data_IF_824162662821
#
_entry.id   IF_824162662821
#
_cell.length_a   1.000
_cell.length_b   1.000
_cell.length_c   1.000
_cell.angle_alpha   90.00
_cell.angle_beta   90.00
_cell.angle_gamma   90.00
#
_symmetry.space_group_name_H-M   'P 1'
#
loop_
_entity.id
_entity.type
_entity.pdbx_description
1 polymer ?
#
# COMPACT_ATOMS: atom_id res chain seq x y z
N UNK A 1 26.52 19.34 2.68
CA UNK A 1 25.46 17.75 2.91
C UNK A 1 25.35 17.53 1.50
N UNK A 2 25.76 16.23 1.24
CA UNK A 2 25.30 15.91 0.17
C UNK A 2 23.49 15.61 0.25
N UNK A 3 22.95 16.28 -1.43
CA UNK A 3 21.64 15.94 -1.27
C UNK A 3 20.55 14.73 -1.46
N UNK A 4 19.85 14.70 -0.68
CA UNK A 4 18.97 13.08 -0.67
C UNK A 4 18.73 12.81 -2.11
N UNK A 5 19.00 11.39 -2.34
CA UNK A 5 18.00 11.45 -4.12
C UNK A 5 17.15 10.07 -3.22
N UNK A 6 16.37 10.20 -4.26
CA UNK A 6 15.24 8.89 -4.24
C UNK A 6 15.12 8.11 -5.80
N UNK A 7 15.03 6.82 -5.76
CA UNK A 7 15.51 5.78 -7.24
C UNK A 7 13.33 5.44 -7.67
N UNK A 8 13.06 6.96 -8.74
CA UNK A 8 11.50 6.99 -8.57
C UNK A 8 11.63 6.39 -10.22
N UNK A 9 10.23 6.09 -10.16
CA UNK A 9 9.41 5.77 -11.80
C UNK A 9 8.98 6.80 -12.55
N UNK A 10 8.49 7.95 -11.30
CA UNK A 10 7.39 8.58 -11.62
C UNK A 10 6.60 9.37 -10.83
N UNK A 11 6.00 10.59 -11.37
CA UNK A 11 4.93 11.01 -10.38
C UNK A 11 3.83 11.48 -11.02
N UNK A 12 2.20 11.89 -10.26
CA UNK A 12 1.68 12.29 -11.08
C UNK A 12 1.12 13.12 -10.27
N UNK A 13 0.81 14.74 -10.67
CA UNK A 13 0.82 15.89 -10.19
C UNK A 13 -1.00 15.92 -9.23
N UNK A 14 -1.55 15.45 -10.14
CA UNK A 14 -3.25 15.43 -9.86
C UNK A 14 -3.67 13.68 -9.55
N UNK A 15 -4.14 12.85 -9.01
CA UNK A 15 -4.47 12.00 -8.75
C UNK A 15 -5.83 12.03 -7.33
N UNK A 16 -6.95 11.49 -8.33
CA UNK A 16 -8.09 10.94 -7.19
C UNK A 16 -8.80 9.78 -6.77
N UNK A 17 -7.49 8.61 -6.89
CA UNK A 17 -7.33 7.19 -6.46
C UNK A 17 -6.62 6.37 -5.78
N UNK A 18 -6.08 7.43 -5.20
CA UNK A 18 -4.94 7.18 -4.29
C UNK A 18 -4.98 7.28 -2.75
N UNK A 19 -5.53 7.25 -2.30
CA UNK A 19 -6.04 8.11 -0.91
C UNK A 19 -7.70 8.79 -1.34
N UNK A 20 -8.89 7.89 -0.03
CA UNK A 20 -9.53 7.91 0.49
C UNK A 20 -9.97 9.14 0.22
N UNK A 21 -11.22 10.07 -0.66
CA UNK A 21 -11.84 11.20 -0.02
C UNK A 21 -10.24 12.83 -0.12
N UNK A 22 -9.46 11.90 -0.87
CA UNK A 22 -8.27 12.87 -0.69
C UNK A 22 -7.96 13.40 -2.32
N UNK A 23 -7.27 14.23 -2.74
CA UNK A 23 -6.83 14.68 -4.13
C UNK A 23 -5.04 14.69 -3.77
N UNK A 24 -4.41 13.49 -4.71
CA UNK A 24 -2.88 13.07 -4.15
C UNK A 24 -2.46 13.91 -5.26
N UNK A 25 -0.74 14.19 -4.78
CA UNK A 25 0.27 14.21 -5.38
C UNK A 25 1.19 12.75 -5.28
N UNK A 26 1.00 11.92 -6.76
CA UNK A 26 1.39 10.66 -6.03
C UNK A 26 2.94 10.19 -6.39
N UNK A 27 3.75 9.86 -5.84
CA UNK A 27 5.27 9.73 -6.21
C UNK A 27 5.38 7.76 -6.00
N UNK A 28 6.34 7.36 -7.71
CA UNK A 28 6.14 5.88 -7.80
C UNK A 28 7.35 5.64 -7.29
N UNK A 29 7.95 5.00 -5.68
CA UNK A 29 9.54 4.70 -5.88
C UNK A 29 9.72 3.32 -6.28
N UNK A 30 10.93 3.28 -6.95
CA UNK A 30 11.17 1.83 -7.79
C UNK A 30 12.02 0.95 -6.38
N UNK A 31 11.85 -0.58 -6.74
CA UNK A 31 12.31 -1.57 -5.93
C UNK A 31 11.47 -2.01 -5.23
N UNK A 32 11.64 -3.39 -5.09
CA UNK A 32 10.67 -4.01 -4.43
C UNK A 32 11.10 -4.87 -3.53
N UNK A 33 11.24 -5.56 -2.45
CA UNK A 33 12.22 -6.77 -1.69
C UNK A 33 10.98 -7.77 -1.95
N UNK A 34 10.10 -7.92 -2.35
CA UNK A 34 8.90 -9.16 -2.39
C UNK A 34 8.95 -9.89 -3.98
N UNK A 35 8.32 -10.41 -4.33
CA UNK A 35 8.55 -11.12 -5.82
C UNK A 35 7.08 -11.63 -6.26
N UNK A 36 5.90 -11.40 -6.02
CA UNK A 36 4.49 -10.91 -5.84
C UNK A 36 4.17 -11.46 -7.91
N UNK A 37 3.93 -12.57 -7.68
CA UNK A 37 3.56 -12.93 -9.50
C UNK A 37 2.47 -12.23 -9.95
N UNK A 38 1.82 -11.68 -9.46
CA UNK A 38 0.46 -10.69 -9.59
C UNK A 38 0.69 -9.45 -9.71
N UNK A 39 2.09 -9.31 -9.58
CA UNK A 39 2.01 -7.38 -9.17
C UNK A 39 2.30 -6.87 -10.48
N UNK A 40 1.17 -5.52 -10.39
CA UNK A 40 1.09 -4.78 -11.79
C UNK A 40 2.56 -3.92 -11.77
N UNK A 41 3.28 -3.88 -10.72
CA UNK A 41 4.39 -2.79 -11.43
C UNK A 41 5.56 -3.98 -11.35
N UNK A 42 5.92 -4.67 -11.72
CA UNK A 42 6.83 -5.74 -11.72
C UNK A 42 8.04 -5.39 -12.38
N UNK A 43 8.18 -4.43 -13.51
CA UNK A 43 8.99 -3.32 -13.55
C UNK A 43 9.66 -2.68 -13.01
N UNK A 44 8.75 -1.59 -12.58
CA UNK A 44 9.10 -0.94 -11.29
C UNK A 44 9.54 -1.34 -10.38
N UNK A 45 9.48 -2.68 -9.81
CA UNK A 45 9.50 -3.20 -8.55
C UNK A 45 11.44 -3.70 -9.09
N UNK A 46 11.73 -4.04 -10.42
CA UNK A 46 13.08 -4.47 -10.56
C UNK A 46 14.05 -3.21 -10.97
N UNK A 47 13.23 -1.76 -11.00
CA UNK A 47 13.95 -0.61 -11.22
C UNK A 47 14.24 -0.23 -12.64
N UNK A 48 13.34 -0.82 -13.45
CA UNK A 48 12.92 -0.70 -15.02
C UNK A 48 12.64 0.62 -14.56
N UNK A 49 13.55 1.34 -15.75
CA UNK A 49 12.52 2.59 -16.34
C UNK A 49 12.83 3.66 -15.32
N UNK A 50 13.41 3.46 -13.86
CA UNK A 50 13.58 4.51 -12.61
C UNK A 50 14.83 4.86 -13.02
N UNK A 51 14.42 6.67 -12.61
CA UNK A 51 15.69 7.25 -12.18
C UNK A 51 16.36 8.00 -11.03
N UNK A 52 17.35 8.28 -10.68
CA UNK A 52 17.71 9.41 -9.60
C UNK A 52 16.89 10.50 -9.02
N UNK A 53 16.48 11.58 -8.67
CA UNK A 53 15.58 12.25 -8.41
C UNK A 53 15.95 12.84 -7.00
N UNK A 54 16.54 14.23 -6.57
CA UNK A 54 16.88 14.94 -5.82
C UNK A 54 15.37 15.61 -5.14
N UNK A 55 15.54 14.91 -4.06
CA UNK A 55 14.99 15.77 -2.87
C UNK A 55 13.88 17.27 -3.11
N UNK A 56 14.81 17.70 -3.64
CA UNK A 56 14.45 19.41 -3.88
C UNK A 56 13.86 19.56 -5.44
N UNK A 57 13.80 18.71 -6.60
CA UNK A 57 13.13 18.65 -7.49
C UNK A 57 11.33 17.81 -7.56
N UNK A 58 11.23 16.81 -6.26
CA UNK A 58 10.09 16.44 -5.99
C UNK A 58 9.49 17.64 -5.18
N UNK A 59 9.90 18.29 -4.38
CA UNK A 59 9.51 19.55 -3.62
C UNK A 59 8.93 20.62 -4.68
N UNK A 60 10.03 21.16 -5.71
CA UNK A 60 9.12 21.61 -6.80
C UNK A 60 8.45 21.96 -7.49
N UNK A 61 8.10 20.45 -7.77
CA UNK A 61 7.02 19.92 -8.54
C UNK A 61 5.73 19.74 -7.42
N UNK A 62 5.83 19.73 -6.34
CA UNK A 62 4.55 19.39 -5.49
C UNK A 62 4.46 21.02 -4.84
N UNK A 63 5.06 22.06 -5.09
CA UNK A 63 4.71 23.44 -4.63
C UNK A 63 4.10 24.11 -5.72
N UNK A 64 3.97 23.65 -7.03
CA UNK A 64 3.64 23.69 -8.05
C UNK A 64 2.38 23.41 -8.20
N UNK A 65 1.56 22.01 -7.10
CA UNK A 65 0.80 21.71 -7.34
C UNK A 65 0.17 21.09 -6.24
N UNK A 66 0.39 22.15 -5.25
CA UNK A 66 -0.17 22.31 -3.84
C UNK A 66 -1.46 23.01 -3.37
N UNK A 67 -2.37 24.14 -5.12
CA UNK A 67 -3.10 24.35 -5.08
C UNK A 67 -4.66 23.85 -5.33
N UNK A 68 -3.62 22.28 -6.28
CA UNK A 68 -5.01 20.96 -6.43
C UNK A 68 -4.91 20.10 -5.92
N UNK A 69 -4.48 20.11 -4.60
CA UNK A 69 -4.07 18.66 -3.53
C UNK A 69 -4.54 18.78 -2.59
N UNK A 70 -4.10 17.76 -1.65
CA UNK A 70 -5.01 17.54 -0.54
C UNK A 70 -3.63 17.27 0.16
N UNK A 71 -2.74 16.25 -0.40
CA UNK A 71 -1.74 14.89 0.22
C UNK A 71 -0.81 14.60 -0.59
N UNK A 72 0.35 15.04 -0.54
CA UNK A 72 1.82 13.82 -1.26
C UNK A 72 1.36 12.38 -0.57
N UNK A 73 1.29 11.40 -1.74
CA UNK A 73 1.20 9.75 -1.35
C UNK A 73 2.49 9.56 -2.26
N UNK A 74 3.13 8.70 -1.17
CA UNK A 74 3.85 7.82 -1.65
C UNK A 74 3.75 6.37 -2.02
N UNK A 75 4.40 5.88 -2.59
CA UNK A 75 3.91 4.18 -3.26
C UNK A 75 4.76 3.84 -4.15
N UNK A 76 4.28 2.56 -4.96
CA UNK A 76 5.51 2.24 -6.25
C UNK A 76 5.70 0.77 -5.94
N UNK A 77 6.93 0.05 -5.36
CA UNK A 77 7.54 -0.63 -5.50
C UNK A 77 7.11 -1.01 -3.96
N UNK A 78 8.26 -1.15 -2.71
CA UNK A 78 8.36 -0.43 -1.52
C UNK A 78 9.03 0.68 -1.13
N UNK A 79 8.49 1.68 -1.47
CA UNK A 79 8.85 3.18 -0.33
C UNK A 79 9.88 2.86 0.56
N UNK A 80 9.38 2.03 1.73
CA UNK A 80 10.71 1.72 2.92
C UNK A 80 12.08 1.26 2.37
N UNK A 81 12.26 0.96 1.46
CA UNK A 81 13.31 0.42 1.11
C UNK A 81 14.48 1.87 1.02
N UNK A 82 13.76 2.91 1.00
CA UNK A 82 14.46 4.35 0.30
C UNK A 82 13.89 4.84 1.69
N UNK A 83 13.52 4.87 3.11
CA UNK A 83 13.22 5.03 4.25
C UNK A 83 13.89 6.43 4.59
N UNK A 84 15.39 6.59 4.50
CA UNK A 84 16.12 7.61 4.86
C UNK A 84 15.85 8.98 4.29
N UNK A 85 16.38 8.77 2.67
CA UNK A 85 15.68 9.81 1.82
C UNK A 85 14.38 10.44 2.09
N UNK A 86 13.13 9.41 1.81
CA UNK A 86 11.70 9.62 2.51
C UNK A 86 11.76 10.40 3.65
N UNK A 87 12.64 9.90 4.44
CA UNK A 87 12.05 10.72 5.74
C UNK A 87 13.12 12.12 5.90
N UNK A 88 13.80 12.80 5.53
CA UNK A 88 14.04 13.77 4.66
C UNK A 88 13.16 14.75 3.76
N UNK A 89 12.25 14.17 2.75
CA UNK A 89 11.34 14.51 1.94
C UNK A 89 9.73 14.56 2.78
N UNK A 90 9.80 13.97 4.08
CA UNK A 90 8.67 14.46 4.87
C UNK A 90 8.80 14.99 5.24
N UNK A 91 9.92 15.43 6.22
CA UNK A 91 10.04 16.28 7.46
C UNK A 91 9.95 17.59 6.37
N UNK A 92 10.76 18.20 5.00
CA UNK A 92 10.23 19.06 4.14
C UNK A 92 9.33 19.33 3.66
N UNK A 93 8.45 18.46 3.31
CA UNK A 93 7.09 18.72 2.99
C UNK A 93 5.97 19.06 4.31
N UNK A 94 6.15 18.65 5.38
CA UNK A 94 5.66 19.46 6.61
C UNK A 94 5.98 20.54 7.03
N UNK A 95 7.42 20.81 6.99
CA UNK A 95 8.04 22.31 7.12
C UNK A 95 7.66 23.11 6.54
N UNK A 96 8.12 22.97 5.20
CA UNK A 96 7.84 24.21 3.92
C UNK A 96 6.06 23.93 3.28
N UNK A 97 5.99 23.01 3.35
CA UNK A 97 4.72 22.88 2.34
C UNK A 97 3.60 22.48 3.22
N UNK A 98 3.27 22.38 4.30
CA UNK A 98 1.99 21.85 5.39
C UNK A 98 1.17 20.98 5.04
N UNK A 99 1.50 20.02 3.64
CA UNK A 99 0.69 18.93 3.39
C UNK A 99 0.79 18.04 4.32
N UNK A 100 -0.38 17.44 4.15
CA UNK A 100 -0.21 16.05 4.92
C UNK A 100 0.36 15.53 4.11
N UNK A 101 0.43 13.52 4.94
CA UNK A 101 1.88 12.62 4.23
C UNK A 101 0.95 11.31 4.01
N UNK A 102 0.68 10.76 2.86
CA UNK A 102 0.73 9.35 2.65
C UNK A 102 1.18 8.36 2.15
N UNK A 103 1.48 7.09 2.84
CA UNK A 103 2.45 6.18 2.63
C UNK A 103 1.90 4.92 2.03
N UNK A 104 1.84 3.96 1.16
CA UNK A 104 1.84 2.33 0.83
C UNK A 104 2.76 2.01 1.41
N UNK A 105 2.94 0.90 1.94
CA UNK A 105 4.13 -0.23 2.07
C UNK A 105 3.10 -1.60 2.04
N UNK A 106 4.29 -2.49 1.97
CA UNK A 106 3.77 -4.16 1.87
C UNK A 106 4.25 -4.37 3.27
N UNK A 107 4.70 -3.61 4.41
CA UNK A 107 4.33 -3.75 5.53
C UNK A 107 5.74 -4.66 6.07
N UNK A 108 7.28 -4.87 5.37
CA UNK A 108 8.03 -5.76 5.67
C UNK A 108 8.97 -4.79 6.35
N UNK A 109 8.89 -3.53 6.68
CA UNK A 109 10.15 -2.62 7.20
C UNK A 109 9.45 -2.50 8.16
N UNK A 110 8.83 -2.55 9.53
CA UNK A 110 8.73 -1.72 10.76
C UNK A 110 9.99 -1.14 11.59
N UNK A 111 11.03 -1.37 11.65
CA UNK A 111 11.74 -0.53 12.09
C UNK A 111 11.87 0.48 11.24
N UNK A 112 11.87 0.69 9.70
CA UNK A 112 11.82 2.13 8.78
C UNK A 112 10.64 2.80 9.33
N UNK A 113 9.84 1.55 9.24
CA UNK A 113 8.07 2.45 9.46
C UNK A 113 7.71 3.78 10.75
N UNK A 114 8.23 2.83 11.85
CA UNK A 114 8.55 3.36 13.17
C UNK A 114 9.55 4.62 13.18
N UNK A 115 10.11 5.20 12.38
CA UNK A 115 10.52 6.88 11.98
C UNK A 115 9.51 7.38 11.43
N UNK A 116 8.67 6.97 10.14
CA UNK A 116 8.28 8.00 9.32
C UNK A 116 6.59 8.02 9.68
N UNK A 117 6.45 7.22 10.64
CA UNK A 117 4.75 7.19 10.95
C UNK A 117 4.29 8.38 11.96
N UNK A 118 5.32 9.01 12.72
CA UNK A 118 4.72 10.42 13.15
C UNK A 118 4.85 11.58 12.50
N UNK A 119 5.23 11.47 10.60
CA UNK A 119 5.26 12.19 9.68
C UNK A 119 3.51 11.85 9.07
N UNK A 120 3.09 10.55 9.49
CA UNK A 120 2.17 10.62 8.34
C UNK A 120 0.65 10.79 8.86
N UNK A 121 -0.26 11.01 8.38
CA UNK A 121 -1.35 11.45 7.96
C UNK A 121 -2.62 9.79 7.41
N UNK A 122 -1.84 9.66 6.71
CA UNK A 122 -2.12 8.07 6.13
C UNK A 122 -1.53 7.19 5.93
N UNK A 123 -1.92 6.04 6.70
CA UNK A 123 -0.97 4.78 6.04
C UNK A 123 -2.02 3.50 5.43
N UNK A 124 -1.05 3.03 4.24
CA UNK A 124 -1.92 1.80 3.62
C UNK A 124 -1.07 0.94 3.73
N UNK A 125 -1.09 -0.48 4.72
CA UNK A 125 -0.45 -1.52 4.59
C UNK A 125 -1.13 -2.65 3.60
N UNK A 126 -0.73 -3.57 2.84
CA UNK A 126 -0.90 -4.49 1.72
C UNK A 126 -0.58 -5.27 3.12
N UNK A 127 -1.88 -5.97 3.12
CA UNK A 127 -1.98 -7.62 3.96
C UNK A 127 -2.30 -8.77 2.95
N UNK A 128 -1.32 -9.42 2.18
CA UNK A 128 -1.55 -10.02 1.19
C UNK A 128 -1.76 -11.35 1.39
N UNK A 129 -1.25 -12.44 2.47
CA UNK A 129 -2.35 -13.38 2.78
C UNK A 129 -2.60 -13.34 4.41
N UNK A 130 -3.45 -13.99 5.28
CA UNK A 130 -3.60 -14.51 6.09
C UNK A 130 -2.63 -14.45 7.08
N UNK A 131 -1.75 -14.09 7.90
CA UNK A 131 -0.69 -13.90 9.05
C UNK A 131 -0.31 -15.33 9.69
N UNK A 132 -1.49 -15.92 9.63
CA UNK A 132 -1.34 -17.33 10.25
C UNK A 132 -1.48 -18.25 9.40
N UNK A 133 -0.67 -17.91 7.92
CA UNK A 133 -0.31 -18.67 6.81
C UNK A 133 0.38 -18.73 6.07
N UNK A 134 1.93 -18.66 6.99
CA UNK A 134 3.05 -18.46 6.01
C UNK A 134 3.20 -18.75 4.82
N UNK A 135 2.23 -20.13 4.56
CA UNK A 135 2.98 -21.07 3.37
C UNK A 135 1.88 -20.27 2.17
N UNK A 136 0.92 -19.81 2.52
CA UNK A 136 0.01 -18.66 1.15
C UNK A 136 0.77 -17.87 0.98
N UNK A 137 1.13 -17.44 2.40
CA UNK A 137 1.93 -16.14 1.98
C UNK A 137 2.87 -16.05 1.47
N UNK A 138 3.59 -16.99 1.67
CA UNK A 138 5.02 -17.49 0.42
C UNK A 138 4.85 -17.50 -1.21
N UNK A 139 3.14 -17.88 -1.10
CA UNK A 139 3.36 -18.14 -3.16
C UNK A 139 2.51 -17.03 -3.20
N UNK A 140 1.90 -16.08 -2.36
CA UNK A 140 1.14 -14.68 -3.07
C UNK A 140 2.46 -13.72 -3.24
N UNK A 141 3.57 -13.55 -2.44
CA UNK A 141 4.53 -13.16 -2.21
C UNK A 141 5.85 -13.03 -3.09
N UNK A 142 5.99 -14.53 -3.56
CA UNK A 142 6.91 -14.96 -4.66
C UNK A 142 8.36 -15.02 -3.51
N UNK A 143 8.25 -15.18 -2.44
CA UNK A 143 9.27 -15.72 -1.63
C UNK A 143 9.27 -17.07 -0.83
N UNK A 144 10.70 -17.41 -0.11
CA UNK A 144 10.81 -18.67 0.19
C UNK A 144 10.01 -18.55 1.39
N UNK A 145 9.67 -20.13 1.98
CA UNK A 145 8.58 -20.35 3.45
C UNK A 145 9.23 -19.44 4.50
N UNK A 146 10.57 -20.23 4.85
CA UNK A 146 11.43 -19.12 5.99
C UNK A 146 11.52 -17.23 5.79
N UNK A 147 11.28 -17.02 4.63
CA UNK A 147 11.23 -15.66 4.41
C UNK A 147 9.90 -15.11 5.23
N UNK A 148 8.75 -16.02 4.51
CA UNK A 148 7.21 -15.75 5.14
C UNK A 148 6.89 -15.35 6.44
N UNK A 149 7.75 -16.89 7.01
CA UNK A 149 7.86 -16.73 8.31
C UNK A 149 8.24 -15.41 9.17
N UNK A 150 9.07 -14.82 8.60
CA UNK A 150 9.62 -13.47 8.70
C UNK A 150 8.66 -12.35 8.88
N UNK A 151 8.16 -12.28 7.17
CA UNK A 151 7.44 -11.17 6.35
C UNK A 151 6.18 -11.41 7.58
N UNK A 152 5.60 -12.32 8.01
CA UNK A 152 4.12 -12.52 8.14
C UNK A 152 4.27 -11.26 9.64
N UNK A 153 5.13 -11.45 10.44
CA UNK A 153 5.66 -10.94 11.63
C UNK A 153 5.65 -9.75 11.90
N UNK A 154 6.98 -9.05 10.78
CA UNK A 154 7.11 -8.10 10.17
C UNK A 154 6.07 -6.84 9.95
N UNK A 155 4.96 -7.53 9.36
CA UNK A 155 3.91 -7.35 8.68
C UNK A 155 2.86 -6.78 10.20
N UNK A 156 2.72 -7.86 10.72
CA UNK A 156 1.88 -7.86 12.03
C UNK A 156 2.76 -6.48 13.25
N UNK A 157 3.67 -6.44 13.17
CA UNK A 157 4.41 -5.34 13.69
C UNK A 157 4.38 -3.77 12.85
N UNK A 158 4.23 -3.71 11.59
CA UNK A 158 4.02 -2.83 11.28
C UNK A 158 2.38 -2.06 10.93
N UNK A 159 1.16 -3.01 11.03
CA UNK A 159 0.19 -2.41 11.64
C UNK A 159 0.32 -2.54 13.00
N UNK A 160 0.69 -2.80 14.00
CA UNK A 160 0.65 -2.49 15.22
C UNK A 160 1.65 -0.84 15.42
N UNK A 161 2.66 -0.83 14.51
CA UNK A 161 3.10 1.01 14.41
C UNK A 161 1.54 2.15 14.08
N UNK A 162 0.91 1.08 12.85
CA UNK A 162 0.16 1.71 12.05
C UNK A 162 -1.11 2.69 12.91
N UNK A 163 -1.35 1.76 14.00
CA UNK A 163 -2.67 1.97 15.13
C UNK A 163 -2.42 3.57 15.65
N UNK A 164 -1.29 4.05 15.58
CA UNK A 164 -1.28 5.27 16.24
C UNK A 164 -1.02 6.74 15.18
N UNK A 165 -1.15 6.08 13.98
CA UNK A 165 -1.38 7.05 12.51
C UNK A 165 -2.90 6.99 12.25
N UNK A 166 -3.37 8.78 12.32
CA UNK A 166 -4.68 8.80 12.03
C UNK A 166 -5.39 8.68 11.05
N UNK A 167 -5.52 7.91 10.21
CA UNK A 167 -5.42 7.12 9.40
C UNK A 167 -5.07 5.93 8.94
N UNK A 168 -5.43 4.32 9.06
CA UNK A 168 -4.87 3.52 8.95
C UNK A 168 -5.61 3.02 7.70
N UNK A 169 -5.11 2.68 6.55
CA UNK A 169 -6.39 1.59 5.54
C UNK A 169 -4.97 0.14 5.30
N UNK A 170 -5.97 -0.96 5.36
CA UNK A 170 -5.33 -2.06 5.47
C UNK A 170 -5.69 -2.48 4.07
N UNK A 171 -5.14 -3.20 3.24
CA UNK A 171 -5.38 -3.36 1.67
C UNK A 171 -5.76 -5.57 1.44
N UNK A 172 -6.49 -5.79 0.97
CA UNK A 172 -5.90 -7.55 0.46
C UNK A 172 -6.36 -7.25 -1.11
N UNK A 173 -6.13 -7.66 -2.33
CA UNK A 173 -6.48 -7.77 -3.31
C UNK A 173 -6.62 -9.30 -3.68
N UNK A 174 -8.21 -9.57 -3.96
CA UNK A 174 -8.36 -11.13 -4.48
C UNK A 174 -7.66 -11.14 -5.66
N UNK A 175 -7.31 -12.47 -5.92
CA UNK A 175 -6.50 -12.73 -7.04
C UNK A 175 -7.03 -13.97 -7.79
N UNK A 176 -7.63 -14.55 -8.51
CA UNK A 176 -7.88 -15.31 -9.36
C UNK A 176 -7.13 -16.78 -8.95
N UNK A 177 -7.59 -17.95 -8.37
CA UNK A 177 -6.68 -18.97 -8.40
C UNK A 177 -5.57 -18.46 -7.24
N UNK A 178 -5.59 -17.93 -6.88
CA UNK A 178 -4.31 -17.59 -5.64
C UNK A 178 -4.74 -17.14 -4.37
N UNK A 179 -6.13 -16.64 -3.91
CA UNK A 179 -6.00 -15.82 -2.82
C UNK A 179 -7.63 -15.42 -3.17
N UNK A 180 -8.55 -15.95 -2.30
CA UNK A 180 -10.07 -16.00 -2.64
C UNK A 180 -10.72 -15.03 -1.19
N UNK A 181 -11.84 -15.01 -1.52
CA UNK A 181 -12.96 -14.40 -0.34
C UNK A 181 -12.52 -15.40 0.96
N UNK A 182 -12.41 -16.46 1.22
CA UNK A 182 -12.28 -17.34 2.52
C UNK A 182 -11.44 -16.64 3.05
N UNK A 183 -9.89 -16.38 1.84
CA UNK A 183 -8.21 -16.10 2.80
C UNK A 183 -8.78 -14.38 3.25
N UNK A 184 -9.24 -13.35 2.30
CA UNK A 184 -9.78 -12.36 2.55
C UNK A 184 -10.78 -12.24 3.92
N UNK A 185 -11.74 -12.80 4.14
CA UNK A 185 -12.33 -12.94 5.82
C UNK A 185 -11.50 -13.26 6.73
N UNK A 186 -10.79 -14.57 6.74
CA UNK A 186 -9.70 -15.03 7.47
C UNK A 186 -8.89 -13.58 8.02
N UNK A 187 -8.10 -13.09 6.57
CA UNK A 187 -7.74 -11.69 7.12
C UNK A 187 -8.39 -10.66 7.79
N UNK A 188 -9.26 -10.28 7.61
CA UNK A 188 -10.30 -9.23 8.41
C UNK A 188 -10.09 -9.66 9.77
N UNK A 189 -10.56 -10.98 9.96
CA UNK A 189 -10.60 -11.54 11.20
C UNK A 189 -9.41 -11.73 12.32
N UNK A 190 -8.02 -11.75 11.49
CA UNK A 190 -6.97 -11.14 12.01
C UNK A 190 -6.96 -9.74 12.41
N UNK A 191 -7.08 -8.95 11.46
CA UNK A 191 -7.05 -7.53 11.70
C UNK A 191 -8.18 -7.09 12.47
N UNK A 192 -9.31 -7.49 12.65
CA UNK A 192 -9.97 -6.86 13.79
C UNK A 192 -8.97 -7.10 15.48
N UNK A 193 -8.97 -8.16 15.45
CA UNK A 193 -7.87 -8.49 17.01
C UNK A 193 -6.74 -7.45 16.88
N UNK A 194 -6.22 -7.30 15.87
CA UNK A 194 -4.88 -6.62 15.95
C UNK A 194 -4.86 -5.07 15.90
N UNK A 195 -6.22 -4.70 15.45
CA UNK A 195 -6.98 -3.30 15.39
C UNK A 195 -7.19 -2.69 16.54
N UNK A 196 -7.77 -3.52 17.75
CA UNK A 196 -8.85 -3.28 18.47
C UNK A 196 -8.20 -1.67 19.46
N UNK A 197 -7.27 -1.72 19.06
CA UNK A 197 -6.35 -0.75 20.37
C UNK A 197 -6.34 0.58 19.10
N UNK A 198 -6.54 0.96 17.82
CA UNK A 198 -5.95 1.87 17.29
C UNK A 198 -7.03 3.18 17.85
N UNK A 199 -6.48 4.38 17.41
CA UNK A 199 -6.79 5.64 18.27
C UNK A 199 -7.39 6.31 17.29
N UNK A 200 -6.54 6.18 15.63
CA UNK A 200 -7.51 6.61 14.26
C UNK A 200 -8.58 5.84 13.80
N UNK A 201 -8.97 6.08 12.52
CA UNK A 201 -9.24 5.93 11.54
C UNK A 201 -8.55 4.07 11.08
N UNK A 202 -9.43 2.79 11.33
CA UNK A 202 -9.11 1.95 10.36
C UNK A 202 -10.15 1.27 9.85
N UNK A 203 -9.72 1.66 8.28
CA UNK A 203 -10.33 0.53 7.40
C UNK A 203 -9.95 -0.47 6.57
N UNK A 204 -10.73 -1.45 6.74
CA UNK A 204 -10.26 -2.92 5.41
C UNK A 204 -11.28 -2.87 4.22
N UNK A 205 -9.86 -2.75 3.19
CA UNK A 205 -9.79 -2.56 2.00
C UNK A 205 -10.33 -3.78 1.03
N UNK A 206 -10.89 -4.73 0.32
CA UNK A 206 -11.05 -5.74 -0.45
C UNK A 206 -11.02 -5.31 -2.12
N UNK A 207 -9.85 -5.28 -2.68
CA UNK A 207 -9.34 -5.01 -3.92
C UNK A 207 -9.70 -5.88 -5.11
N UNK A 208 -9.62 -5.64 -6.13
CA UNK A 208 -10.01 -6.20 -7.57
C UNK A 208 -8.43 -6.31 -7.83
N UNK A 209 -8.43 -7.50 -8.69
CA UNK A 209 -6.96 -7.85 -8.76
C UNK A 209 -7.60 -7.59 -10.73
N UNK A 210 -6.44 -6.82 -11.23
CA UNK A 210 -6.47 -6.45 -12.71
C UNK A 210 -5.30 -6.79 -13.01
N UNK A 211 -5.33 -7.64 -14.52
CA UNK A 211 -4.07 -7.37 -15.04
C UNK A 211 -3.43 -6.86 -15.86
N UNK A 212 -3.18 -5.64 -15.20
CA UNK A 212 -2.21 -4.43 -16.29
C UNK A 212 -1.06 -5.15 -17.08
N UNK A 213 -0.82 -4.34 -18.36
CA UNK A 213 0.21 -3.94 -18.67
C UNK A 213 1.83 -4.49 -18.06
N UNK A 214 1.86 -3.97 -16.64
CA UNK A 214 2.48 -4.15 -15.63
C UNK A 214 3.23 -5.98 -15.18
N UNK A 215 1.82 -6.08 -15.10
CA UNK A 215 1.65 -8.33 -14.30
C UNK A 215 2.08 -9.25 -15.93
N UNK A 216 3.20 -9.97 -15.10
CA UNK A 216 4.02 -10.72 -15.96
C UNK A 216 3.37 -12.38 -15.39
N UNK A 217 3.70 -13.35 -16.71
CA UNK A 217 3.85 -14.41 -16.71
C UNK A 217 2.00 -14.98 -16.69
N UNK A 218 1.74 -15.90 -16.28
CA UNK A 218 0.35 -16.84 -15.83
C UNK A 218 -0.28 -15.77 -15.22
N UNK A 219 -0.17 -14.81 -14.41
CA UNK A 219 -1.16 -13.99 -13.89
C UNK A 219 -1.65 -12.94 -15.27
N UNK A 220 -0.95 -12.13 -16.24
CA UNK A 220 -0.88 -11.58 -17.05
C UNK A 220 -1.96 -11.89 -17.76
N UNK A 221 -2.67 -13.42 -18.22
CA UNK A 221 -3.94 -13.78 -18.57
C UNK A 221 -4.70 -14.46 -18.06
N UNK A 222 -5.05 -14.03 -16.77
CA UNK A 222 -5.60 -14.32 -16.12
C UNK A 222 -7.02 -13.09 -16.31
N UNK A 223 -8.11 -13.36 -16.27
CA UNK A 223 -9.30 -12.59 -15.87
C UNK A 223 -9.00 -11.55 -14.82
N UNK A 224 -9.27 -10.40 -14.72
CA UNK A 224 -9.71 -9.39 -13.73
C UNK A 224 -10.84 -10.40 -12.83
N UNK A 225 -10.50 -10.16 -11.43
CA UNK A 225 -11.36 -10.43 -10.22
C UNK A 225 -13.25 -9.84 -10.69
N UNK A 226 -14.19 -10.47 -10.42
CA UNK A 226 -15.34 -10.09 -11.26
C UNK A 226 -15.77 -8.59 -9.89
N UNK A 227 -15.69 -7.71 -10.67
CA UNK A 227 -16.22 -6.47 -9.65
C UNK A 227 -17.09 -7.23 -8.22
N UNK A 228 -18.68 -7.57 -9.08
CA UNK A 228 -19.55 -8.11 -8.08
C UNK A 228 -18.64 -9.33 -7.09
N UNK A 229 -17.69 -10.08 -7.19
CA UNK A 229 -17.32 -11.08 -6.49
C UNK A 229 -16.35 -10.55 -5.10
N UNK A 230 -15.35 -9.23 -5.77
CA UNK A 230 -14.93 -8.31 -4.93
C UNK A 230 -15.67 -7.71 -3.58
N UNK A 231 -17.43 -7.11 -4.10
CA UNK A 231 -18.32 -6.27 -3.70
C UNK A 231 -18.63 -7.32 -2.48
N UNK A 232 -19.24 -8.65 -3.30
CA UNK A 232 -20.06 -9.66 -2.35
C UNK A 232 -18.84 -10.14 -1.26
N UNK A 233 -17.73 -10.03 -1.39
CA UNK A 233 -16.82 -10.45 -0.38
C UNK A 233 -16.58 -9.06 0.60
N UNK A 234 -16.81 -7.96 0.08
CA UNK A 234 -16.75 -7.14 1.03
C UNK A 234 -18.33 -7.14 1.76
N UNK A 235 -19.01 -7.47 1.49
CA UNK A 235 -20.19 -7.56 2.22
C UNK A 235 -20.37 -8.77 3.41
N UNK A 236 -19.49 -10.06 2.79
CA UNK A 236 -19.23 -10.73 3.76
C UNK A 236 -18.68 -10.71 5.23
N UNK A 237 -17.54 -9.98 4.65
CA UNK A 237 -16.81 -9.12 5.98
C UNK A 237 -17.56 -8.21 6.58
N UNK A 238 -17.84 -7.59 6.45
CA UNK A 238 -19.37 -6.83 7.36
C UNK A 238 -20.31 -7.35 7.88
N UNK A 239 -20.71 -8.62 7.75
CA UNK A 239 -21.43 -9.44 8.65
C UNK A 239 -20.56 -10.49 9.38
N UNK A 240 -19.33 -10.38 9.47
CA UNK A 240 -18.13 -11.54 9.74
C UNK A 240 -17.49 -10.62 11.07
N UNK A 241 -17.15 -9.58 11.06
CA UNK A 241 -16.39 -8.33 11.71
C UNK A 241 -17.15 -7.36 11.63
N UNK A 242 -16.37 -6.52 12.64
CA UNK A 242 -16.47 -5.15 13.08
C UNK A 242 -15.98 -3.82 12.03
N UNK A 243 -14.94 -4.15 11.29
CA UNK A 243 -14.19 -3.83 11.01
C UNK A 243 -15.27 -2.64 9.53
N UNK A 244 -14.91 -1.44 9.43
CA UNK A 244 -15.33 -0.28 8.30
C UNK A 244 -14.78 -1.08 7.39
N UNK A 245 -14.84 -1.94 6.45
CA UNK A 245 -14.75 -2.33 5.43
C UNK A 245 -14.99 -1.62 3.96
N UNK A 246 -14.97 -1.21 3.09
CA UNK A 246 -14.29 -1.09 1.54
C UNK A 246 -14.32 -2.25 0.86
N UNK A 247 -14.80 -1.75 -0.48
CA UNK A 247 -13.98 -2.44 -1.25
C UNK A 247 -13.69 -1.76 -2.48
N UNK A 248 -12.49 -2.37 -3.52
CA UNK A 248 -12.16 -0.74 -4.84
C UNK A 248 -12.16 -1.71 -5.95
N UNK A 249 -12.95 -1.66 -6.85
CA UNK A 249 -13.13 -1.67 -8.01
C UNK A 249 -12.58 -1.01 -9.55
N UNK A 250 -12.24 -1.44 -10.56
CA UNK A 250 -12.36 -0.74 -12.01
C UNK A 250 -13.68 0.43 -12.40
N UNK A 251 -14.62 -0.62 -12.26
CA UNK A 251 -15.73 0.03 -12.56
C UNK A 251 -16.30 1.26 -11.32
N UNK A 252 -16.07 0.90 -10.24
CA UNK A 252 -17.24 1.34 -9.04
C UNK A 252 -15.65 2.15 -8.12
N UNK A 253 -14.85 2.58 -8.81
CA UNK A 253 -14.02 3.14 -7.30
C UNK A 253 -13.70 2.18 -6.00
N UNK A 254 -13.51 3.05 -5.00
CA UNK A 254 -13.87 3.01 -3.93
C UNK A 254 -15.05 2.97 -3.03
N UNK A 255 -16.06 1.59 -2.71
CA UNK A 255 -16.97 2.36 -1.96
C UNK A 255 -17.35 1.35 -0.96
N UNK A 256 -17.96 1.78 0.01
CA UNK A 256 -19.08 1.05 0.75
C UNK A 256 -19.63 0.22 0.61
N UNK A 257 -19.85 -1.30 0.91
CA UNK A 257 -20.27 -3.20 0.50
C UNK A 257 -22.05 -2.22 0.69
#
# INVERSE_FOLDING_TARGET
MSEEVLLVGGWREVSLVDVLGHVSFTVWLARCNLKCPWCSNAELAKGVGARYVRVSEILEALEKAKAFIDVLHVTGGEPLLQHRALLNLFQRVRSQLNLPISLDTNGTHPKALERLAPLLYHLAIDVKAPLSDPQLYAKVTGVSLRLAERVVKDVAASIGIGLSVPFLELRTTLVPGLLTCDDAVRIAEELEELTRKATGRVIYVVQQFIPYEGVKGDFARRPATPAQEVADCARRITVTTSLETYYRTLEEGTRKP
#
